data_IF_886353594665
#
_entry.id   IF_886353594665
#
_cell.length_a   1.000
_cell.length_b   1.000
_cell.length_c   1.000
_cell.angle_alpha   90.00
_cell.angle_beta   90.00
_cell.angle_gamma   90.00
#
_symmetry.space_group_name_H-M   'P 1'
#
loop_
_entity.id
_entity.type
_entity.pdbx_description
1 polymer ?
#
# COMPACT_ATOMS: atom_id res chain seq x y z
N UNK A 1 21.47 55.50 18.88
CA UNK A 1 22.53 55.54 17.41
C UNK A 1 21.96 53.87 16.67
N UNK A 2 22.14 52.91 17.71
CA UNK A 2 21.96 52.00 16.79
C UNK A 2 20.64 51.24 16.08
N UNK A 3 19.59 52.04 16.55
CA UNK A 3 17.98 52.04 15.62
C UNK A 3 18.29 52.51 14.37
N UNK A 4 19.31 54.18 14.46
CA UNK A 4 19.14 54.18 13.07
C UNK A 4 20.04 53.55 11.58
N UNK A 5 21.37 52.94 11.83
CA UNK A 5 21.70 52.15 11.35
C UNK A 5 20.64 50.46 11.26
N UNK A 6 20.14 50.10 12.06
CA UNK A 6 18.94 48.98 11.30
C UNK A 6 17.95 49.63 10.28
N UNK A 7 17.06 50.76 10.88
CA UNK A 7 16.62 51.39 10.18
C UNK A 7 17.26 51.79 7.83
N UNK A 8 18.48 51.77 8.17
CA UNK A 8 19.57 52.34 6.74
C UNK A 8 19.75 51.23 6.60
N UNK A 9 20.10 49.89 6.87
CA UNK A 9 20.43 48.71 6.08
C UNK A 9 19.05 48.08 5.14
N UNK A 10 17.72 48.20 6.46
CA UNK A 10 16.24 47.72 6.17
C UNK A 10 15.98 48.61 4.48
N UNK A 11 16.41 49.78 4.31
CA UNK A 11 15.97 50.66 3.16
C UNK A 11 17.12 49.60 1.84
N UNK A 12 17.74 49.28 1.80
CA UNK A 12 18.52 48.85 0.81
C UNK A 12 17.31 48.16 -0.49
N UNK A 13 17.75 48.32 -1.65
CA UNK A 13 16.63 47.88 -2.35
C UNK A 13 17.34 46.10 -2.64
N UNK A 14 18.17 45.53 -2.73
CA UNK A 14 18.73 44.34 -2.95
C UNK A 14 17.96 43.87 -1.61
N UNK A 15 18.04 43.96 -0.55
CA UNK A 15 17.79 43.42 0.89
C UNK A 15 15.92 43.54 0.62
N UNK A 16 15.50 44.36 0.10
CA UNK A 16 14.11 44.61 -0.43
C UNK A 16 13.50 43.20 -1.17
N UNK A 17 14.30 43.05 -2.21
CA UNK A 17 13.55 42.58 -3.37
C UNK A 17 14.27 40.68 -2.90
N UNK A 18 15.65 40.74 -2.00
CA UNK A 18 15.78 39.65 -1.46
C UNK A 18 14.78 38.85 -0.49
N UNK A 19 14.23 39.83 0.64
CA UNK A 19 13.20 39.64 1.25
C UNK A 19 11.80 39.13 0.29
N UNK A 20 11.47 39.59 -0.56
CA UNK A 20 10.53 39.39 -1.38
C UNK A 20 10.79 38.02 -2.44
N UNK A 21 12.02 38.09 -3.12
CA UNK A 21 12.00 36.59 -3.23
C UNK A 21 11.80 35.63 -2.26
N UNK A 22 12.43 35.54 -1.14
CA UNK A 22 12.13 34.61 0.08
C UNK A 22 10.53 34.27 0.42
N UNK A 23 9.71 35.68 0.09
CA UNK A 23 8.73 35.61 0.93
C UNK A 23 7.51 34.63 -0.58
N UNK A 24 8.31 34.60 -1.71
CA UNK A 24 7.73 34.03 -2.60
C UNK A 24 8.33 32.40 -2.78
N UNK A 25 9.68 31.92 -2.71
CA UNK A 25 10.12 30.90 -2.81
C UNK A 25 9.64 29.93 -1.75
N UNK A 26 9.71 30.87 -0.33
CA UNK A 26 9.57 30.06 0.64
C UNK A 26 7.84 29.11 1.05
N UNK A 27 6.95 29.69 0.54
CA UNK A 27 5.50 29.05 0.70
C UNK A 27 5.42 28.40 -1.10
N UNK A 28 6.15 28.18 -2.04
CA UNK A 28 6.59 27.32 -3.22
C UNK A 28 7.23 26.13 -2.57
N UNK A 29 8.36 26.43 -1.93
CA UNK A 29 8.83 25.51 -1.43
C UNK A 29 8.13 24.54 -0.69
N UNK A 30 7.49 25.28 0.53
CA UNK A 30 6.59 24.06 1.35
C UNK A 30 5.18 23.53 0.83
N UNK A 31 4.55 24.45 -0.52
CA UNK A 31 3.75 23.74 -1.59
C UNK A 31 3.72 22.45 -1.85
N UNK A 32 5.07 22.43 -2.62
CA UNK A 32 5.85 21.58 -3.06
C UNK A 32 6.08 20.40 -2.28
N UNK A 33 6.60 20.52 -1.10
CA UNK A 33 7.00 19.98 -0.14
C UNK A 33 5.79 18.89 0.71
N UNK A 34 4.84 19.83 0.58
CA UNK A 34 3.34 19.04 0.55
C UNK A 34 3.16 17.94 -0.18
N UNK A 35 3.02 18.14 -1.44
CA UNK A 35 2.16 17.94 -2.47
C UNK A 35 3.36 16.53 -2.55
N UNK A 36 5.05 16.57 -2.61
CA UNK A 36 5.26 15.45 -2.20
C UNK A 36 5.22 14.58 -1.02
N UNK A 37 4.67 14.86 0.02
CA UNK A 37 4.59 14.35 1.47
C UNK A 37 3.16 13.57 1.29
N UNK A 38 2.35 13.93 0.17
CA UNK A 38 0.76 13.53 0.09
C UNK A 38 0.62 12.94 -1.14
N UNK A 39 1.98 12.67 -1.89
CA UNK A 39 2.32 11.97 -2.70
C UNK A 39 1.11 10.65 -2.90
N UNK A 40 0.80 9.89 -2.33
CA UNK A 40 0.12 8.36 -2.61
C UNK A 40 -1.07 8.76 -2.40
N UNK A 41 -1.75 9.49 -1.11
CA UNK A 41 -3.11 9.52 -1.46
C UNK A 41 -3.91 10.68 -2.64
N UNK A 42 -2.98 11.62 -3.00
CA UNK A 42 -3.25 12.25 -4.19
C UNK A 42 -3.40 11.38 -5.17
N UNK A 43 -2.52 10.54 -5.65
CA UNK A 43 -2.38 9.32 -6.62
C UNK A 43 -3.67 8.40 -6.79
N UNK A 44 -3.60 8.07 -5.53
CA UNK A 44 -5.05 6.91 -5.50
C UNK A 44 -6.02 7.73 -5.58
N UNK A 45 -6.56 9.16 -4.93
CA UNK A 45 -8.00 10.07 -5.18
C UNK A 45 -8.04 10.58 -6.35
N UNK A 46 -7.07 10.54 -7.14
CA UNK A 46 -7.34 11.35 -8.35
C UNK A 46 -6.35 10.52 -9.67
N UNK A 47 -6.98 9.85 -10.17
CA UNK A 47 -5.72 9.12 -11.23
C UNK A 47 -5.11 9.90 -11.78
N UNK A 48 -5.95 11.32 -12.72
CA UNK A 48 -5.39 11.92 -13.82
C UNK A 48 -4.46 12.55 -13.05
N UNK A 49 -3.99 12.82 -11.62
CA UNK A 49 -2.76 13.24 -11.48
C UNK A 49 -1.69 12.66 -11.10
N UNK A 50 -1.91 11.39 -11.28
CA UNK A 50 -0.85 10.04 -11.14
C UNK A 50 0.45 10.77 -12.33
N UNK A 51 0.06 10.28 -13.40
CA UNK A 51 1.42 11.12 -14.37
C UNK A 51 2.21 12.13 -13.94
N UNK A 52 1.61 13.25 -13.39
CA UNK A 52 2.50 14.32 -13.28
C UNK A 52 3.08 14.12 -12.02
N UNK A 53 2.19 13.36 -11.20
CA UNK A 53 3.65 13.01 -9.75
C UNK A 53 4.34 12.01 -9.84
N UNK A 54 4.10 11.34 -10.93
CA UNK A 54 5.11 9.82 -10.87
C UNK A 54 6.43 10.92 -11.84
N UNK A 55 5.94 11.52 -12.99
CA UNK A 55 6.83 12.80 -13.29
C UNK A 55 7.86 13.65 -12.34
N UNK A 56 7.13 13.61 -11.69
CA UNK A 56 7.71 14.70 -10.24
C UNK A 56 8.72 13.83 -9.41
N UNK A 57 7.97 12.73 -9.36
CA UNK A 57 8.70 11.69 -7.95
C UNK A 57 9.85 10.98 -8.74
N UNK A 58 9.70 10.40 -10.52
CA UNK A 58 10.90 10.39 -11.31
C UNK A 58 12.34 11.52 -11.27
N UNK A 59 12.42 12.91 -10.88
CA UNK A 59 13.15 13.97 -10.70
C UNK A 59 13.32 13.41 -9.57
N UNK A 60 12.50 14.14 -8.74
CA UNK A 60 13.33 13.76 -7.32
C UNK A 60 13.71 12.67 -6.24
N UNK A 61 13.48 11.45 -7.46
CA UNK A 61 13.94 10.06 -6.90
C UNK A 61 12.80 9.59 -6.01
N UNK A 62 11.59 9.53 -5.76
CA UNK A 62 10.31 9.36 -4.89
C UNK A 62 9.63 7.89 -5.78
N UNK A 63 8.87 7.37 -5.48
CA UNK A 63 8.28 6.04 -5.71
C UNK A 63 6.62 6.48 -4.93
N UNK A 64 6.00 6.54 -5.74
CA UNK A 64 4.43 6.41 -5.53
C UNK A 64 4.15 5.05 -5.20
N UNK A 65 3.42 4.76 -4.56
CA UNK A 65 3.00 3.36 -3.75
C UNK A 65 1.36 3.79 -3.51
N UNK A 66 0.79 2.84 -3.58
CA UNK A 66 -0.94 2.52 -3.25
C UNK A 66 -1.27 2.78 -1.97
N UNK A 67 -1.74 3.28 -1.26
CA UNK A 67 -2.45 3.48 0.17
C UNK A 67 -2.67 1.79 0.75
N UNK A 68 -2.28 1.88 1.66
CA UNK A 68 -2.22 0.79 2.79
C UNK A 68 -3.53 0.68 3.20
N UNK A 69 -4.53 0.04 2.76
CA UNK A 69 -5.49 0.14 4.13
C UNK A 69 -6.55 -1.46 4.15
N UNK A 70 -6.08 -1.47 5.45
CA UNK A 70 -6.45 -3.05 5.13
C UNK A 70 -8.13 -3.44 5.47
N UNK A 71 -8.85 -2.03 6.32
CA UNK A 71 -10.05 -2.31 6.68
C UNK A 71 -11.07 -2.32 5.37
N UNK A 72 -10.31 -1.99 4.16
CA UNK A 72 -11.25 -2.12 2.70
C UNK A 72 -10.84 -3.10 1.76
N UNK A 73 -9.87 -4.18 2.53
CA UNK A 73 -9.85 -5.22 1.43
C UNK A 73 -10.00 -6.01 2.35
N UNK A 74 -10.87 -7.29 1.93
CA UNK A 74 -11.65 -8.12 2.43
C UNK A 74 -11.83 -9.32 1.67
N UNK A 75 -11.41 -10.85 2.16
CA UNK A 75 -11.92 -12.02 1.38
C UNK A 75 -13.07 -12.60 1.47
N UNK A 76 -13.44 -12.43 -0.34
CA UNK A 76 -14.85 -12.12 -0.54
C UNK A 76 -15.66 -13.61 -0.90
N UNK A 77 -14.42 -14.41 -1.08
CA UNK A 77 -14.32 -15.84 -0.60
C UNK A 77 -13.19 -16.49 -0.52
N UNK A 78 -13.47 -17.83 0.10
CA UNK A 78 -13.01 -19.00 -0.24
C UNK A 78 -12.94 -20.72 -0.51
N UNK A 79 -12.01 -21.11 -0.69
CA UNK A 79 -12.25 -22.97 -0.47
C UNK A 79 -11.07 -23.42 0.02
N UNK A 80 -11.07 -24.55 0.43
CA UNK A 80 -9.40 -25.06 0.42
C UNK A 80 -9.71 -26.69 0.43
N UNK A 81 -9.73 -27.35 -0.69
CA UNK A 81 -9.93 -28.94 -1.27
C UNK A 81 -8.84 -29.45 -1.57
N UNK A 82 -9.28 -30.59 -0.91
CA UNK A 82 -8.23 -31.74 -1.18
C UNK A 82 -8.25 -32.34 -2.08
N UNK A 83 -6.98 -32.34 -2.99
CA UNK A 83 -7.07 -33.47 -4.54
C UNK A 83 -7.07 -34.47 -4.25
N UNK A 84 -7.49 -35.50 -5.20
CA UNK A 84 -7.00 -36.79 -4.79
C UNK A 84 -5.66 -37.37 -4.83
N UNK A 85 -4.60 -36.96 -4.79
CA UNK A 85 -3.48 -36.92 -4.50
C UNK A 85 -3.23 -36.42 -3.67
N UNK A 86 -3.05 -37.64 -2.41
CA UNK A 86 -2.10 -37.26 -1.51
C UNK A 86 -1.64 -36.72 -0.44
N UNK A 87 -1.83 -35.49 0.32
CA UNK A 87 -0.55 -34.15 0.51
C UNK A 87 -1.41 -32.87 -0.08
N UNK A 88 -2.00 -32.88 -1.45
CA UNK A 88 -2.52 -32.05 -2.57
C UNK A 88 -3.47 -31.42 -2.05
N UNK A 89 -3.33 -30.06 -1.90
CA UNK A 89 -4.75 -29.33 -1.69
C UNK A 89 -4.72 -28.26 -2.61
N UNK A 90 -6.23 -27.29 -3.15
CA UNK A 90 -6.26 -26.35 -3.62
C UNK A 90 -6.77 -25.30 -3.17
N UNK A 91 -6.50 -24.17 -2.75
CA UNK A 91 -6.79 -23.18 -2.07
C UNK A 91 -7.21 -22.18 -3.44
N UNK A 92 -8.76 -22.14 -3.07
CA UNK A 92 -9.24 -20.96 -4.01
C UNK A 92 -9.53 -19.75 -2.90
N UNK A 93 -9.29 -18.63 -4.17
CA UNK A 93 -9.65 -17.19 -3.11
C UNK A 93 -9.91 -16.12 -4.08
N UNK A 94 -10.70 -15.25 -3.58
CA UNK A 94 -11.50 -13.76 -4.00
C UNK A 94 -11.20 -13.18 -2.66
N UNK A 95 -10.43 -11.96 -3.11
CA UNK A 95 -10.17 -10.80 -2.60
C UNK A 95 -11.21 -9.42 -3.29
N UNK A 96 -11.47 -8.61 -2.91
CA UNK A 96 -12.23 -7.50 -3.18
C UNK A 96 -11.63 -5.94 -2.85
N UNK A 97 -11.58 -5.23 -3.07
CA UNK A 97 -11.21 -4.11 -2.57
C UNK A 97 -12.77 -3.21 -2.40
N UNK A 98 -12.67 -3.12 -1.67
CA UNK A 98 -14.10 -2.35 -1.13
C UNK A 98 -14.29 -0.82 -0.82
N UNK A 99 -13.03 -0.38 -1.41
CA UNK A 99 -12.60 1.37 -1.50
C UNK A 99 -13.28 1.61 -2.69
N UNK A 100 -13.22 3.10 -3.08
CA UNK A 100 -13.64 3.92 -4.02
C UNK A 100 -12.60 4.35 -5.30
N UNK A 101 -10.95 3.97 -4.14
CA UNK A 101 -9.83 4.55 -4.63
C UNK A 101 -9.09 3.08 -4.52
N UNK A 102 -8.12 3.29 -5.35
CA UNK A 102 -6.75 2.32 -5.31
C UNK A 102 -6.12 2.09 -4.55
N UNK A 103 -5.76 0.79 -3.81
CA UNK A 103 -5.34 0.24 -2.20
C UNK A 103 -3.60 -0.42 -2.56
N UNK A 104 -3.47 -0.95 -2.52
CA UNK A 104 -1.79 -1.62 -2.26
C UNK A 104 -2.46 -2.81 -2.12
N UNK A 105 -2.50 -4.16 -2.43
CA UNK A 105 -2.70 -5.67 -2.04
C UNK A 105 -2.12 -6.07 -0.99
N UNK A 106 -2.76 -6.56 -0.06
CA UNK A 106 -2.37 -7.24 1.28
C UNK A 106 -1.34 -8.69 1.13
N UNK A 107 -0.61 -8.94 2.07
CA UNK A 107 -0.18 -10.88 1.86
C UNK A 107 -1.65 -11.12 2.82
N UNK A 108 -1.45 -12.49 2.51
CA UNK A 108 -2.41 -13.57 3.30
C UNK A 108 -1.66 -14.10 3.80
N UNK A 109 -2.04 -14.55 5.07
CA UNK A 109 -1.70 -15.74 6.06
C UNK A 109 -2.78 -16.60 6.17
N UNK A 110 -2.00 -18.06 5.57
CA UNK A 110 -3.29 -19.35 5.51
C UNK A 110 -2.71 -19.99 6.78
N UNK A 111 -3.55 -19.97 7.99
CA UNK A 111 -3.17 -21.23 9.20
C UNK A 111 -4.12 -22.39 9.00
N UNK A 112 -3.58 -23.75 8.86
CA UNK A 112 -4.30 -24.77 8.54
C UNK A 112 -4.36 -25.21 10.31
N UNK A 113 -5.84 -25.95 10.53
CA UNK A 113 -5.98 -26.24 11.54
C UNK A 113 -6.27 -27.58 12.02
N UNK A 114 -6.50 -27.79 13.88
CA UNK A 114 -6.88 -29.55 13.58
C UNK A 114 -7.88 -29.49 13.75
N UNK A 115 -9.57 -30.79 14.16
CA UNK A 115 -10.75 -30.63 14.50
C UNK A 115 -10.84 -30.22 15.82
N UNK A 116 -9.83 -29.43 16.57
CA UNK A 116 -10.03 -28.73 18.10
C UNK A 116 -9.57 -27.20 17.74
N UNK A 117 -9.57 -26.96 16.05
CA UNK A 117 -8.83 -25.71 15.69
C UNK A 117 -8.00 -25.10 16.53
N UNK A 118 -6.77 -26.23 16.83
CA UNK A 118 -5.32 -26.00 17.10
C UNK A 118 -4.31 -25.45 15.45
N UNK A 119 -3.71 -24.89 15.11
CA UNK A 119 -3.09 -24.35 14.40
C UNK A 119 -1.71 -25.79 14.12
N UNK A 120 -1.93 -26.20 12.84
CA UNK A 120 -0.83 -27.04 12.36
C UNK A 120 0.17 -26.33 12.03
N UNK A 121 -0.15 -25.55 10.59
CA UNK A 121 1.12 -25.13 10.15
C UNK A 121 0.48 -23.80 9.88
N UNK A 122 1.17 -22.93 9.31
CA UNK A 122 0.99 -21.40 9.74
C UNK A 122 2.27 -21.13 8.21
N UNK A 123 1.54 -20.25 7.43
CA UNK A 123 2.00 -19.93 6.20
C UNK A 123 1.68 -18.16 5.16
N UNK A 124 2.59 -17.64 5.05
CA UNK A 124 2.30 -16.30 4.54
C UNK A 124 2.20 -16.53 3.23
N UNK A 125 1.99 -15.72 2.75
CA UNK A 125 1.58 -15.72 1.11
C UNK A 125 1.96 -14.10 0.76
N UNK A 126 3.16 -13.53 -0.08
CA UNK A 126 2.90 -12.68 -0.65
C UNK A 126 1.96 -12.56 -1.62
N UNK A 127 1.67 -11.07 -2.31
CA UNK A 127 0.43 -11.01 -3.89
C UNK A 127 1.34 -11.39 -4.49
N UNK A 128 2.40 -11.39 -4.93
CA UNK A 128 2.86 -12.14 -6.11
C UNK A 128 3.19 -13.53 -6.25
N UNK A 129 3.08 -14.19 -4.98
CA UNK A 129 3.24 -15.90 -5.07
C UNK A 129 2.22 -16.28 -5.08
N UNK A 130 0.67 -15.89 -4.81
CA UNK A 130 -0.80 -15.30 -5.40
C UNK A 130 -0.98 -15.64 -6.46
N UNK A 131 -0.29 -15.04 -7.70
CA UNK A 131 -0.40 -14.08 -8.79
C UNK A 131 -1.27 -13.09 -8.76
N UNK A 132 -1.36 -12.19 -7.53
CA UNK A 132 -2.25 -11.17 -7.49
C UNK A 132 -1.42 -9.75 -8.10
N UNK A 133 -1.76 -8.61 -8.29
CA UNK A 133 -1.69 -7.51 -8.75
C UNK A 133 -1.13 -6.72 -7.86
N UNK A 134 0.10 -5.70 -7.59
CA UNK A 134 0.50 -5.10 -6.50
C UNK A 134 -0.50 -4.22 -6.31
N UNK A 135 -1.28 -4.06 -6.87
CA UNK A 135 -2.24 -3.09 -6.67
C UNK A 135 -3.90 -3.81 -7.16
N UNK A 136 -5.03 -3.03 -6.06
CA UNK A 136 -6.42 -3.21 -6.61
C UNK A 136 -7.02 -2.18 -6.81
N UNK A 137 -7.32 -1.68 -7.90
CA UNK A 137 -8.48 -1.19 -8.22
C UNK A 137 -9.56 -0.53 -7.63
N UNK A 138 -10.25 0.65 -7.91
CA UNK A 138 -11.71 1.08 -7.24
C UNK A 138 -12.48 -0.36 -7.20
N UNK A 139 -12.85 -0.69 -6.03
CA UNK A 139 -14.19 -1.73 -6.26
C UNK A 139 -13.65 -3.16 -6.60
N UNK A 140 -12.74 -3.39 -7.24
CA UNK A 140 -12.07 -4.22 -7.89
C UNK A 140 -11.75 -6.12 -7.23
N UNK A 141 -12.44 -7.10 -7.81
CA UNK A 141 -12.17 -7.83 -6.96
C UNK A 141 -11.12 -8.95 -8.16
N UNK A 142 -9.91 -9.74 -7.48
CA UNK A 142 -9.18 -10.47 -7.92
C UNK A 142 -9.91 -11.81 -7.43
N UNK A 143 -9.73 -13.02 -8.16
CA UNK A 143 -9.57 -14.39 -7.81
C UNK A 143 -8.56 -15.29 -8.12
N UNK A 144 -7.97 -16.30 -7.62
CA UNK A 144 -7.63 -17.17 -8.05
C UNK A 144 -7.34 -17.98 -7.54
N UNK A 145 -6.50 -19.52 -7.76
CA UNK A 145 -6.54 -20.21 -6.93
C UNK A 145 -5.07 -21.28 -7.06
N UNK A 146 -4.31 -21.59 -6.07
CA UNK A 146 -3.21 -21.95 -5.65
C UNK A 146 -3.15 -23.53 -5.46
N UNK A 147 -2.50 -23.81 -6.50
CA UNK A 147 -2.15 -25.44 -5.52
C UNK A 147 -0.91 -25.29 -4.68
N UNK A 148 -1.10 -26.09 -3.89
CA UNK A 148 -0.34 -26.24 -2.38
C UNK A 148 0.05 -28.11 -2.40
N UNK A 149 1.12 -27.96 -1.83
CA UNK A 149 1.38 -29.55 -1.24
C UNK A 149 1.86 -29.45 0.11
N UNK A 150 1.17 -30.33 1.00
CA UNK A 150 1.27 -30.24 2.57
C UNK A 150 2.68 -31.60 2.87
N UNK A 151 3.01 -31.22 3.80
CA UNK A 151 3.57 -32.48 4.25
C UNK A 151 2.26 -33.12 5.26
N UNK A 152 3.18 -34.10 5.31
CA UNK A 152 2.58 -35.20 6.21
C UNK A 152 2.44 -34.89 7.73
N UNK A 153 1.17 -34.32 8.50
CA UNK A 153 1.06 -33.73 9.45
C UNK A 153 1.11 -35.05 10.52
N UNK A 154 0.98 -34.42 12.10
CA UNK A 154 0.86 -35.52 13.08
C UNK A 154 -0.39 -35.60 12.86
N UNK A 155 -1.47 -34.65 12.98
CA UNK A 155 -2.82 -34.50 13.15
C UNK A 155 -3.49 -34.37 11.54
N UNK A 156 -4.81 -34.75 11.57
CA UNK A 156 -5.56 -34.77 10.19
C UNK A 156 -5.61 -32.79 10.42
N UNK A 157 -5.67 -32.69 8.74
CA UNK A 157 -6.65 -30.80 8.48
C UNK A 157 -7.68 -31.29 8.40
N UNK A 158 -8.54 -30.11 9.83
CA UNK A 158 -10.30 -30.58 10.25
C UNK A 158 -10.55 -28.84 8.99
N UNK A 159 -9.54 -27.69 9.15
CA UNK A 159 -9.91 -26.35 9.11
C UNK A 159 -9.19 -25.47 8.35
N UNK A 160 -8.95 -24.57 8.42
CA UNK A 160 -8.83 -23.59 7.55
C UNK A 160 -8.98 -21.99 7.96
N UNK A 161 -7.80 -20.84 8.95
CA UNK A 161 -8.22 -19.50 9.13
C UNK A 161 -7.20 -18.96 7.99
N UNK A 162 -7.93 -17.66 7.30
CA UNK A 162 -7.24 -16.55 6.62
C UNK A 162 -7.16 -15.24 7.15
N UNK A 163 -5.81 -14.69 7.10
CA UNK A 163 -5.74 -13.01 7.55
C UNK A 163 -5.09 -12.75 6.44
N UNK A 164 -6.03 -11.53 6.17
CA UNK A 164 -5.26 -10.28 5.32
C UNK A 164 -4.62 -9.09 6.04
N UNK A 165 -3.00 -8.97 5.65
CA UNK A 165 -2.17 -8.07 6.63
C UNK A 165 -0.82 -7.25 5.40
N UNK A 166 -0.21 -6.52 6.25
CA UNK A 166 0.47 -5.51 5.33
C UNK A 166 1.73 -6.14 6.37
N UNK A 167 2.80 -6.53 5.41
CA UNK A 167 4.02 -6.97 6.34
C UNK A 167 4.73 -5.66 6.80
#
# INVERSE_FOLDING_TARGET
MRQAQRRARWNQPWLRALVGLLCVLLPLALALQYVVYQRNPLAAQNPALRPALSALCAALGCTIAAPQNIGMVVVAGSAFNQETAPGRYRLGLSVRNQASSIVATPALELTLTDASDQPLVRKIFLPAELGMPPELGPRAEWNGTLPMQVQALPQPISGYRMELFYP
#
